data_IF_967140801087
#
_entry.id   IF_967140801087
#
_cell.length_a   1.000
_cell.length_b   1.000
_cell.length_c   1.000
_cell.angle_alpha   90.00
_cell.angle_beta   90.00
_cell.angle_gamma   90.00
#
_symmetry.space_group_name_H-M   'P 1'
#
loop_
_entity.id
_entity.type
_entity.pdbx_description
1 polymer ?
#
# COMPACT_ATOMS: atom_id res chain seq x y z
N UNK A 1 21.26 -11.11 25.43
CA UNK A 1 20.49 -10.22 25.95
C UNK A 1 20.13 -9.69 27.44
N UNK A 2 20.04 -7.89 27.70
CA UNK A 2 20.11 -7.85 28.80
C UNK A 2 18.92 -8.25 29.75
N UNK A 3 18.89 -8.10 30.73
CA UNK A 3 18.16 -8.42 31.59
C UNK A 3 17.12 -7.74 31.64
N UNK A 4 17.26 -6.21 31.40
CA UNK A 4 16.29 -5.34 30.81
C UNK A 4 15.32 -5.72 30.15
N UNK A 5 15.69 -6.44 29.04
CA UNK A 5 14.46 -7.04 28.45
C UNK A 5 14.45 -8.55 28.15
N UNK A 6 13.66 -8.67 29.52
CA UNK A 6 12.82 -10.08 29.73
C UNK A 6 11.18 -10.09 29.43
N UNK A 7 11.50 -9.82 27.90
CA UNK A 7 9.66 -9.82 27.55
C UNK A 7 9.05 -10.79 28.17
N UNK A 8 9.46 -12.12 29.16
CA UNK A 8 8.60 -12.55 29.66
C UNK A 8 7.85 -12.32 30.84
N UNK A 9 7.97 -11.11 31.20
CA UNK A 9 7.65 -10.59 32.31
C UNK A 9 7.00 -9.30 31.97
N UNK A 10 6.86 -9.28 30.92
CA UNK A 10 6.00 -7.51 30.59
C UNK A 10 5.07 -7.92 29.81
N UNK A 11 4.08 -7.05 30.60
CA UNK A 11 3.13 -6.99 29.97
C UNK A 11 2.71 -6.45 28.33
N UNK A 12 2.39 -7.48 27.80
CA UNK A 12 2.13 -7.31 26.29
C UNK A 12 0.98 -6.32 26.12
N UNK A 13 0.99 -5.43 25.10
CA UNK A 13 0.24 -4.49 25.19
C UNK A 13 -0.06 -4.33 23.48
N UNK A 14 -1.30 -4.81 22.70
CA UNK A 14 -1.39 -4.02 21.59
C UNK A 14 -0.89 -2.84 20.30
N UNK A 15 -0.23 -2.90 19.71
CA UNK A 15 0.62 -2.14 19.39
C UNK A 15 -0.66 -0.88 18.81
N UNK A 16 -1.00 0.37 19.07
CA UNK A 16 -1.92 1.11 18.24
C UNK A 16 -1.44 1.08 16.72
N UNK A 17 -0.14 1.01 16.44
CA UNK A 17 -0.49 1.13 14.95
C UNK A 17 -0.75 -0.12 14.08
N UNK A 18 -0.98 -1.06 14.77
CA UNK A 18 -0.90 -2.29 13.85
C UNK A 18 -2.02 -1.95 12.80
N UNK A 19 -3.06 -1.09 12.86
CA UNK A 19 -4.05 -0.63 12.15
C UNK A 19 -3.49 0.24 10.88
N UNK A 20 -2.40 0.80 10.91
CA UNK A 20 -1.82 1.37 10.06
C UNK A 20 -0.78 0.62 9.07
N UNK A 21 -0.19 -0.53 9.51
CA UNK A 21 0.53 -1.53 8.69
C UNK A 21 -0.14 -1.85 7.40
N UNK A 22 0.84 -1.13 6.31
CA UNK A 22 0.68 -1.54 4.61
C UNK A 22 -0.16 -2.99 4.58
N UNK A 23 -0.95 -3.27 4.03
CA UNK A 23 -1.09 -4.79 3.78
C UNK A 23 -0.79 -5.04 2.50
N UNK A 24 0.38 -5.72 2.28
CA UNK A 24 0.86 -6.61 0.68
C UNK A 24 -0.51 -7.33 0.15
N UNK A 25 -0.79 -7.03 -0.78
CA UNK A 25 -1.24 -7.89 -1.89
C UNK A 25 -0.80 -7.71 -3.32
N UNK A 26 -1.09 -8.95 -3.82
CA UNK A 26 -0.73 -9.26 -4.96
C UNK A 26 -1.72 -9.30 -5.86
N UNK A 27 -1.70 -8.08 -6.98
CA UNK A 27 -3.22 -7.81 -7.93
C UNK A 27 -2.56 -8.45 -9.32
N UNK A 28 -3.27 -9.19 -10.29
CA UNK A 28 -2.94 -8.99 -11.48
C UNK A 28 -3.13 -8.22 -12.38
N UNK A 29 -2.30 -7.37 -13.10
CA UNK A 29 -2.80 -6.43 -13.99
C UNK A 29 -2.15 -6.90 -15.14
N UNK A 30 -3.36 -6.21 -16.69
CA UNK A 30 -3.27 -6.67 -17.65
C UNK A 30 -1.84 -5.87 -18.41
N UNK A 31 -1.53 -6.00 -19.66
CA UNK A 31 -0.03 -5.62 -19.82
C UNK A 31 -0.05 -4.05 -20.36
N UNK A 32 -0.98 -3.92 -21.09
CA UNK A 32 -1.68 -2.56 -21.04
C UNK A 32 -2.14 -1.73 -20.17
N UNK A 33 -1.93 -1.84 -18.90
CA UNK A 33 -2.27 -1.28 -17.95
C UNK A 33 -0.77 -0.59 -17.16
N UNK A 34 -0.28 -1.77 -16.92
CA UNK A 34 1.38 -1.73 -16.91
C UNK A 34 1.92 -1.06 -17.80
N UNK A 35 1.87 -1.23 -19.04
CA UNK A 35 2.44 -0.22 -20.12
C UNK A 35 2.47 1.58 -20.09
N UNK A 36 0.60 1.47 -19.73
CA UNK A 36 0.02 2.69 -19.37
C UNK A 36 0.83 3.51 -18.47
N UNK A 37 0.70 2.87 -17.01
CA UNK A 37 1.30 3.38 -15.65
C UNK A 37 2.89 3.36 -16.17
N UNK A 38 3.66 2.95 -16.71
CA UNK A 38 5.50 2.99 -16.66
C UNK A 38 5.77 3.71 -17.46
N UNK A 39 4.73 4.28 -18.31
CA UNK A 39 5.44 5.40 -19.22
C UNK A 39 4.84 6.90 -18.57
N UNK A 40 3.71 6.76 -18.21
CA UNK A 40 3.66 7.95 -16.82
C UNK A 40 4.37 8.16 -15.56
N UNK A 41 4.75 7.00 -15.26
CA UNK A 41 5.74 7.01 -14.36
C UNK A 41 7.34 7.33 -14.56
N UNK A 42 7.46 7.02 -15.88
CA UNK A 42 8.98 7.44 -16.20
C UNK A 42 9.04 9.04 -16.46
N UNK A 43 7.63 9.53 -16.97
CA UNK A 43 7.67 11.28 -16.96
C UNK A 43 7.74 11.94 -15.52
N UNK A 44 7.11 11.38 -14.40
CA UNK A 44 6.88 11.75 -13.29
C UNK A 44 8.44 11.35 -12.77
N UNK A 45 9.53 10.78 -12.83
CA UNK A 45 10.33 10.06 -12.03
C UNK A 45 9.78 9.27 -10.77
N UNK A 46 8.87 8.16 -10.84
CA UNK A 46 8.23 7.78 -9.96
C UNK A 46 8.54 6.15 -10.27
N UNK A 47 8.18 5.55 -9.06
CA UNK A 47 7.76 3.91 -9.63
C UNK A 47 6.66 3.95 -9.89
N UNK A 48 6.34 2.96 -11.07
CA UNK A 48 4.68 2.25 -11.66
C UNK A 48 4.24 1.72 -10.39
N UNK A 49 4.69 1.37 -9.47
CA UNK A 49 3.98 0.81 -8.03
C UNK A 49 3.40 2.07 -6.82
N UNK A 50 4.34 3.17 -6.96
CA UNK A 50 3.76 4.04 -5.75
C UNK A 50 2.73 5.14 -6.92
N UNK A 51 2.82 4.83 -8.55
CA UNK A 51 1.79 5.21 -9.15
C UNK A 51 0.29 4.80 -9.35
N UNK A 52 0.58 3.94 -8.73
CA UNK A 52 -0.31 2.80 -8.97
C UNK A 52 -1.41 2.82 -7.65
N UNK A 53 -0.68 2.91 -6.44
CA UNK A 53 -0.72 3.65 -5.20
C UNK A 53 -1.66 5.11 -5.02
N UNK A 54 -0.80 5.41 -5.42
CA UNK A 54 -1.50 6.84 -5.37
C UNK A 54 -2.86 7.12 -6.52
N UNK A 55 -2.88 6.16 -7.51
CA UNK A 55 -4.52 6.56 -8.32
C UNK A 55 -5.22 5.33 -7.58
N UNK A 56 -4.95 4.84 -6.61
CA UNK A 56 -6.00 4.21 -5.80
C UNK A 56 -6.54 4.64 -4.79
N UNK A 57 -5.87 5.34 -3.89
CA UNK A 57 -5.99 6.32 -2.86
C UNK A 57 -6.97 7.48 -3.55
N UNK A 58 -6.43 8.06 -4.66
CA UNK A 58 -7.51 9.24 -5.63
C UNK A 58 -9.01 8.28 -5.63
N UNK A 59 -9.02 7.09 -5.75
CA UNK A 59 -10.21 6.60 -6.06
C UNK A 59 -11.35 6.25 -4.89
N UNK A 60 -9.96 6.25 -3.68
CA UNK A 60 -11.00 6.04 -2.72
C UNK A 60 -11.52 7.72 -1.94
N UNK A 61 -10.65 8.85 -1.79
CA UNK A 61 -10.97 10.05 -1.68
C UNK A 61 -12.46 10.52 -2.97
N UNK A 62 -12.19 10.21 -3.74
CA UNK A 62 -13.41 10.91 -5.16
C UNK A 62 -14.30 9.79 -4.51
N UNK A 63 -14.45 8.63 -3.92
CA UNK A 63 -15.47 7.63 -3.60
C UNK A 63 -15.94 6.87 -5.34
N UNK A 64 -14.76 7.24 -6.01
CA UNK A 64 -15.69 6.76 -7.70
C UNK A 64 -16.13 5.33 -7.66
N UNK A 65 -17.38 4.81 -8.20
CA UNK A 65 -17.80 3.95 -8.10
C UNK A 65 -17.67 3.22 -9.77
N UNK A 66 -17.57 2.31 -9.87
CA UNK A 66 -17.17 2.01 -11.50
C UNK A 66 -18.77 1.65 -11.87
N UNK A 67 -19.13 2.11 -12.82
CA UNK A 67 -20.13 2.26 -13.83
C UNK A 67 -20.01 0.87 -14.67
N UNK A 68 -20.67 -0.28 -14.86
CA UNK A 68 -20.94 -1.33 -15.64
C UNK A 68 -22.40 -1.02 -16.18
N UNK A 69 -21.93 -0.95 -16.92
CA UNK A 69 -22.40 -0.75 -18.21
C UNK A 69 -23.23 -1.83 -19.25
#
# INVERSE_FOLDING_TARGET
MKQEYELSTMNSRPNPFAKQLKQQVTLPLGIDVIEYFEAIAQEKGMSCQELIILYLQDCVVSKRKLSFE
#
